data_IF_874787125439
#
_entry.id   IF_874787125439
#
_cell.length_a   1.000
_cell.length_b   1.000
_cell.length_c   1.000
_cell.angle_alpha   90.00
_cell.angle_beta   90.00
_cell.angle_gamma   90.00
#
_symmetry.space_group_name_H-M   'P 1'
#
loop_
_entity.id
_entity.type
_entity.pdbx_description
1 polymer ?
#
# COMPACT_ATOMS: atom_id res chain seq x y z
N UNK A 1 -11.40 -19.07 15.49
CA UNK A 1 -12.18 -17.44 15.55
C UNK A 1 -11.11 -16.47 15.22
N UNK A 2 -11.38 -15.49 14.71
CA UNK A 2 -12.17 -14.72 14.35
C UNK A 2 -12.39 -14.47 12.96
N UNK A 3 -13.40 -14.69 12.02
CA UNK A 3 -13.74 -14.45 10.63
C UNK A 3 -14.32 -12.81 10.87
N UNK A 4 -14.00 -11.92 11.01
CA UNK A 4 -14.63 -10.76 10.98
C UNK A 4 -16.07 -10.69 9.69
N UNK A 5 -16.89 -11.18 10.47
CA UNK A 5 -18.41 -11.18 9.48
C UNK A 5 -18.92 -9.71 9.32
N UNK A 6 -18.83 -9.05 8.30
CA UNK A 6 -20.00 -8.12 7.88
C UNK A 6 -21.14 -9.01 7.45
N UNK A 7 -22.41 -8.86 8.67
CA UNK A 7 -23.44 -9.83 8.53
C UNK A 7 -24.52 -9.07 7.27
N UNK A 8 -24.35 -8.19 6.78
CA UNK A 8 -24.73 -7.67 5.39
C UNK A 8 -24.43 -7.68 4.21
N UNK A 9 -25.15 -7.26 2.78
CA UNK A 9 -24.44 -7.35 1.37
C UNK A 9 -23.49 -6.09 1.43
N UNK A 10 -22.43 -6.62 0.95
CA UNK A 10 -21.66 -5.22 0.34
C UNK A 10 -21.40 -5.67 -1.08
N UNK A 11 -21.27 -4.25 -1.88
CA UNK A 11 -20.67 -4.34 -3.21
C UNK A 11 -19.44 -5.44 -3.42
N UNK A 12 -19.24 -6.02 -4.62
CA UNK A 12 -17.90 -7.06 -5.17
C UNK A 12 -17.18 -6.60 -6.32
N UNK A 13 -17.98 -5.63 -6.73
CA UNK A 13 -17.47 -4.22 -7.72
C UNK A 13 -16.75 -3.33 -6.71
N UNK A 14 -15.42 -2.30 -7.57
CA UNK A 14 -14.39 -1.68 -7.04
C UNK A 14 -15.09 -0.09 -7.48
N UNK A 15 -14.76 1.23 -6.67
CA UNK A 15 -14.95 2.03 -6.44
C UNK A 15 -13.78 2.42 -7.28
N UNK A 16 -13.72 3.53 -8.77
CA UNK A 16 -12.49 4.26 -9.16
C UNK A 16 -12.30 5.71 -8.45
N UNK A 17 -11.08 6.43 -8.04
CA UNK A 17 -11.39 7.50 -7.60
C UNK A 17 -10.04 8.13 -8.27
N UNK A 18 -10.52 9.73 -8.56
CA UNK A 18 -9.46 10.40 -9.05
C UNK A 18 -9.44 11.94 -8.63
N UNK A 19 -8.37 12.14 -7.82
CA UNK A 19 -8.38 13.80 -7.76
C UNK A 19 -7.52 14.74 -9.30
N UNK A 20 -8.98 14.73 -9.48
CA UNK A 20 -9.21 15.95 -10.80
C UNK A 20 -8.17 17.48 -11.08
N UNK A 21 -8.54 17.99 -9.69
CA UNK A 21 -7.76 19.28 -9.65
C UNK A 21 -7.43 19.02 -7.84
N UNK A 22 -5.99 19.87 -7.52
CA UNK A 22 -5.29 20.71 -6.24
C UNK A 22 -5.22 21.85 -6.66
N UNK A 23 -5.95 22.68 -5.37
CA UNK A 23 -5.81 24.05 -5.11
C UNK A 23 -5.26 24.28 -3.73
N UNK A 24 -4.24 25.17 -3.49
CA UNK A 24 -3.35 25.28 -2.60
C UNK A 24 -4.06 26.91 -1.80
N UNK A 25 -4.35 27.38 -1.14
CA UNK A 25 -4.64 28.77 -0.80
C UNK A 25 -5.68 29.12 -2.01
N UNK A 26 -6.29 28.12 -2.84
CA UNK A 26 -7.24 29.08 -4.00
C UNK A 26 -6.46 29.13 -5.04
N UNK A 27 -5.15 28.89 -5.08
CA UNK A 27 -4.45 28.34 -6.30
C UNK A 27 -4.08 27.42 -6.96
N UNK A 28 -4.06 27.00 -8.25
CA UNK A 28 -3.88 25.59 -8.86
C UNK A 28 -2.70 25.27 -8.22
N UNK A 29 -2.33 23.71 -7.71
CA UNK A 29 -1.16 22.72 -7.93
C UNK A 29 -0.79 22.91 -9.37
N UNK A 30 0.96 22.94 -9.21
CA UNK A 30 1.33 22.54 -10.38
C UNK A 30 1.02 21.11 -10.52
N UNK A 31 0.83 20.94 -12.28
CA UNK A 31 0.37 19.29 -12.50
C UNK A 31 1.50 18.60 -12.15
N UNK A 32 3.01 18.57 -12.31
CA UNK A 32 3.82 17.72 -11.84
C UNK A 32 3.59 17.46 -10.04
N UNK A 33 3.39 18.27 -9.51
CA UNK A 33 3.21 17.73 -7.81
C UNK A 33 1.85 16.87 -7.83
N UNK A 34 1.13 16.21 -8.78
CA UNK A 34 0.28 15.20 -9.24
C UNK A 34 0.38 13.92 -9.99
N UNK A 35 0.41 13.03 -9.38
CA UNK A 35 0.63 11.52 -10.18
C UNK A 35 -0.82 10.78 -10.20
N UNK A 36 -1.80 10.57 -11.41
CA UNK A 36 -2.44 10.26 -11.08
C UNK A 36 -1.93 8.49 -10.76
N UNK A 37 -1.00 8.09 -11.46
CA UNK A 37 -0.36 6.96 -11.92
C UNK A 37 -0.23 6.02 -10.60
N UNK A 38 0.33 7.22 -9.71
CA UNK A 38 0.82 6.66 -8.20
C UNK A 38 -0.15 7.10 -7.36
N UNK A 39 -1.37 7.66 -8.02
CA UNK A 39 -2.68 7.83 -6.66
C UNK A 39 -1.81 8.96 -5.51
N UNK A 40 -0.81 10.19 -6.23
CA UNK A 40 0.04 11.13 -5.11
C UNK A 40 -0.37 12.05 -5.32
N UNK A 41 0.01 13.39 -4.64
CA UNK A 41 -0.04 14.83 -4.34
C UNK A 41 0.98 15.04 -3.71
N UNK A 42 1.95 15.67 -3.74
CA UNK A 42 2.79 16.42 -3.33
C UNK A 42 2.61 17.86 -2.90
N UNK A 43 2.27 18.76 -1.79
CA UNK A 43 2.11 19.35 -1.61
C UNK A 43 3.43 20.25 -1.06
N UNK A 44 4.43 19.92 -1.14
CA UNK A 44 5.61 20.72 -0.53
C UNK A 44 5.66 21.62 -1.82
N UNK A 45 5.50 22.80 -1.72
CA UNK A 45 5.70 24.27 -2.25
C UNK A 45 7.06 24.77 -2.17
N UNK A 46 8.15 24.28 -2.98
CA UNK A 46 9.88 25.20 -2.48
C UNK A 46 9.69 26.60 -2.12
N UNK A 47 9.45 26.65 -1.02
CA UNK A 47 9.59 28.64 -0.72
C UNK A 47 7.96 28.95 0.10
N UNK A 48 6.78 28.35 0.15
CA UNK A 48 5.64 28.07 0.87
C UNK A 48 4.79 27.32 2.28
N UNK A 49 6.25 27.21 2.95
CA UNK A 49 5.56 26.50 4.29
C UNK A 49 4.57 26.75 4.87
N UNK A 50 4.17 28.16 4.24
CA UNK A 50 2.74 29.01 5.44
C UNK A 50 1.75 28.43 4.85
N UNK A 51 0.91 27.30 3.49
CA UNK A 51 -0.15 27.53 3.22
C UNK A 51 -0.82 27.18 4.15
N UNK A 52 -2.32 27.09 4.23
CA UNK A 52 -3.22 26.85 5.45
C UNK A 52 -4.32 25.74 4.81
N UNK A 53 -4.99 25.60 3.69
CA UNK A 53 -5.67 25.11 2.93
C UNK A 53 -5.82 24.64 1.65
N UNK A 54 -6.34 22.96 1.76
CA UNK A 54 -5.77 22.36 0.58
C UNK A 54 -7.42 22.01 0.18
N UNK A 55 -7.48 22.21 -1.37
CA UNK A 55 -8.53 21.91 -1.53
C UNK A 55 -8.51 20.65 -3.00
N UNK A 56 -8.72 19.59 -3.24
CA UNK A 56 -9.22 18.51 -3.30
C UNK A 56 -10.53 18.08 -4.14
N UNK A 57 -10.46 18.20 -5.43
CA UNK A 57 -11.46 17.91 -6.59
C UNK A 57 -11.85 16.81 -6.84
N UNK A 58 -12.45 15.44 -6.32
CA UNK A 58 -12.66 14.20 -6.48
C UNK A 58 -13.86 13.92 -7.33
N UNK A 59 -13.44 13.15 -8.15
CA UNK A 59 -14.25 12.11 -9.35
C UNK A 59 -14.29 10.47 -8.83
N UNK A 60 -15.39 9.68 -8.22
CA UNK A 60 -15.34 8.46 -8.69
C UNK A 60 -16.58 8.16 -9.53
N UNK A 61 -16.28 6.53 -10.06
CA UNK A 61 -16.57 5.72 -10.97
C UNK A 61 -17.28 4.88 -9.99
N UNK A 62 -18.70 4.53 -9.66
CA UNK A 62 -19.16 3.21 -8.88
C UNK A 62 -19.62 2.20 -10.04
N UNK A 63 -19.34 0.82 -9.34
CA UNK A 63 -20.03 0.00 -10.05
C UNK A 63 -21.63 0.02 -10.52
N UNK A 64 -22.48 0.75 -11.21
CA UNK A 64 -23.63 1.22 -11.56
C UNK A 64 -24.56 -0.26 -11.67
N UNK A 65 -23.68 -1.10 -12.52
CA UNK A 65 -25.03 -2.18 -12.50
C UNK A 65 -25.62 -3.08 -11.20
N UNK A 66 -24.25 -3.18 -10.10
CA UNK A 66 -24.23 -4.18 -9.49
C UNK A 66 -25.10 -3.08 -8.53
N UNK A 67 -25.00 -1.96 -8.24
CA UNK A 67 -25.40 -0.90 -7.17
C UNK A 67 -27.00 -0.78 -7.75
N UNK A 68 -27.21 -0.67 -8.70
CA UNK A 68 -29.24 -1.35 -9.43
C UNK A 68 -29.48 -2.52 -9.05
N UNK A 69 -28.65 -3.65 -8.74
CA UNK A 69 -29.74 -4.86 -8.69
C UNK A 69 -29.59 -5.32 -6.77
N UNK A 70 -28.70 -4.42 -6.32
CA UNK A 70 -28.38 -4.91 -5.29
C UNK A 70 -29.56 -4.62 -4.10
N UNK A 71 -29.97 -5.06 -2.76
CA UNK A 71 -30.55 -4.83 -2.04
C UNK A 71 -30.57 -3.82 -0.93
N UNK A 72 -30.21 -2.62 -1.53
CA UNK A 72 -29.77 -1.34 -0.79
C UNK A 72 -30.71 0.05 -1.36
N UNK A 73 -30.83 0.51 -0.41
CA UNK A 73 -31.49 1.66 -0.55
C UNK A 73 -30.73 3.22 -0.09
N UNK A 74 -31.09 4.57 -0.27
CA UNK A 74 -30.71 5.69 -0.17
C UNK A 74 -28.71 5.51 -0.05
N UNK A 75 -28.38 5.75 -1.53
CA UNK A 75 -27.30 4.89 -1.68
C UNK A 75 -26.89 6.61 -1.27
N UNK A 76 -25.05 6.74 -1.17
CA UNK A 76 -24.44 7.79 -0.80
C UNK A 76 -23.06 7.29 -1.35
N UNK A 77 -22.74 8.50 -2.29
CA UNK A 77 -20.73 8.23 -2.05
C UNK A 77 -20.25 9.21 -1.22
N UNK A 78 -18.89 9.31 -0.20
CA UNK A 78 -18.74 10.24 0.65
C UNK A 78 -17.26 9.84 0.10
N UNK A 79 -16.43 11.14 0.17
CA UNK A 79 -14.96 11.41 0.35
C UNK A 79 -14.46 11.08 1.42
N UNK A 80 -13.44 10.48 1.60
CA UNK A 80 -12.83 10.37 3.34
C UNK A 80 -11.09 10.62 3.60
N UNK A 81 -10.67 11.67 3.86
CA UNK A 81 -9.33 11.94 4.04
C UNK A 81 -9.48 11.23 6.13
N UNK A 82 -8.36 11.14 5.60
CA UNK A 82 -7.77 10.52 6.80
C UNK A 82 -6.11 11.01 6.93
N UNK A 83 -5.69 11.30 8.29
CA UNK A 83 -4.38 11.40 8.57
C UNK A 83 -4.45 10.49 9.75
N UNK A 84 -3.66 9.15 10.17
CA UNK A 84 -3.23 9.01 11.16
C UNK A 84 -3.15 9.51 12.47
N UNK A 85 -1.55 10.11 12.18
CA UNK A 85 -0.60 11.00 13.70
C UNK A 85 -1.34 11.20 14.38
N UNK A 86 -2.56 12.32 13.43
CA UNK A 86 -3.23 13.43 14.30
C UNK A 86 -4.84 12.70 14.85
N UNK A 87 -5.19 11.38 13.67
CA UNK A 87 -6.24 10.77 14.12
C UNK A 87 -7.06 11.43 13.41
N UNK A 88 -7.10 12.71 12.47
CA UNK A 88 -7.74 13.46 12.21
C UNK A 88 -8.53 12.54 10.70
N UNK A 89 -10.06 12.98 10.57
CA UNK A 89 -10.96 12.23 9.57
C UNK A 89 -11.51 13.64 9.54
N UNK A 90 -11.59 13.96 7.83
CA UNK A 90 -12.58 14.58 7.31
C UNK A 90 -13.54 13.99 5.90
N UNK A 91 -15.05 13.71 6.57
CA UNK A 91 -15.88 12.85 5.18
C UNK A 91 -16.69 14.52 5.10
N UNK A 92 -16.61 13.77 3.40
CA UNK A 92 -17.59 14.95 2.33
C UNK A 92 -18.62 14.23 1.51
N UNK A 93 -19.83 14.24 1.24
CA UNK A 93 -20.54 13.98 0.17
C UNK A 93 -20.42 14.24 -0.94
N UNK A 94 -20.48 13.61 -1.76
CA UNK A 94 -19.94 13.54 -3.15
C UNK A 94 -21.59 13.47 -3.94
N UNK A 95 -21.45 14.40 -4.64
CA UNK A 95 -22.52 14.70 -5.82
C UNK A 95 -22.75 13.81 -7.61
N UNK A 96 -23.76 12.77 -7.19
CA UNK A 96 -23.88 12.31 -8.62
C UNK A 96 -24.03 13.05 -10.08
N UNK A 97 -23.05 12.93 -10.79
CA UNK A 97 -23.24 13.74 -12.50
C UNK A 97 -24.36 13.23 -12.43
N UNK A 98 -25.58 13.97 -13.25
CA UNK A 98 -26.28 13.16 -14.01
C UNK A 98 -26.41 12.93 -15.62
N UNK A 99 -24.99 13.98 -16.19
CA UNK A 99 -24.61 13.43 -17.69
C UNK A 99 -23.40 12.22 -17.37
N UNK A 100 -22.95 12.44 -16.69
CA UNK A 100 -21.34 11.08 -16.44
C UNK A 100 -21.72 10.37 -15.83
N UNK A 101 -22.63 10.14 -14.77
CA UNK A 101 -22.98 9.10 -14.30
C UNK A 101 -21.91 9.41 -12.72
N UNK A 102 -20.88 9.63 -12.99
CA UNK A 102 -19.67 9.51 -12.15
C UNK A 102 -20.14 10.21 -10.47
N UNK A 103 -19.46 10.17 -9.33
CA UNK A 103 -19.64 11.40 -8.32
C UNK A 103 -18.38 11.90 -8.54
N UNK A 104 -18.91 13.12 -7.88
CA UNK A 104 -17.98 14.35 -8.02
C UNK A 104 -18.27 15.45 -6.17
N UNK A 105 -17.07 16.09 -6.18
CA UNK A 105 -17.06 16.92 -4.98
C UNK A 105 -15.50 17.58 -4.64
N UNK A 106 -15.77 18.14 -3.81
CA UNK A 106 -14.43 18.93 -3.29
C UNK A 106 -14.66 18.51 -1.72
N UNK A 107 -13.30 18.05 -1.23
CA UNK A 107 -12.81 17.75 0.14
C UNK A 107 -11.68 19.09 0.37
N UNK A 108 -11.40 19.60 1.56
CA UNK A 108 -11.43 20.58 1.85
C UNK A 108 -9.81 20.08 3.32
N UNK A 109 -8.85 19.71 3.27
CA UNK A 109 -8.10 19.91 4.47
C UNK A 109 -6.83 21.14 4.90
N UNK A 110 -7.09 21.35 6.28
CA UNK A 110 -6.31 22.39 6.73
C UNK A 110 -4.97 21.62 7.24
N UNK A 111 -4.19 22.57 7.19
CA UNK A 111 -2.33 22.05 7.38
C UNK A 111 -2.65 21.94 8.63
N UNK A 112 -2.69 22.84 9.57
CA UNK A 112 -2.67 23.01 11.24
C UNK A 112 -3.38 21.49 11.45
N UNK A 113 -4.56 20.57 11.18
CA UNK A 113 -4.91 19.60 11.75
C UNK A 113 -4.29 18.60 11.15
N UNK A 114 -3.27 18.19 10.14
CA UNK A 114 -2.31 17.17 9.23
C UNK A 114 -0.73 17.53 9.47
N UNK A 115 -0.34 16.45 10.04
CA UNK A 115 1.48 16.52 10.28
C UNK A 115 2.19 16.02 9.02
N UNK A 116 2.12 15.18 8.71
CA UNK A 116 2.76 14.69 7.44
C UNK A 116 2.27 14.13 6.42
N UNK A 117 1.14 13.07 5.80
CA UNK A 117 0.44 12.31 5.45
C UNK A 117 -1.02 11.89 5.57
N UNK A 118 -1.31 12.47 4.55
CA UNK A 118 -3.44 11.46 4.57
C UNK A 118 -3.73 11.04 3.53
N UNK A 119 -4.23 10.58 3.69
CA UNK A 119 -4.94 9.12 2.41
C UNK A 119 -6.61 9.41 2.60
N UNK A 120 -6.63 9.95 1.05
CA UNK A 120 -8.14 9.88 0.44
C UNK A 120 -8.56 9.11 -0.71
N UNK A 121 -9.70 8.53 0.36
CA UNK A 121 -10.70 7.75 -0.64
C UNK A 121 -12.20 7.84 -0.06
N UNK A 122 -12.83 6.72 -1.02
CA UNK A 122 -14.12 6.78 -0.97
C UNK A 122 -14.69 6.00 -0.36
N UNK A 123 -15.73 5.79 0.21
CA UNK A 123 -17.01 4.82 0.81
C UNK A 123 -18.18 4.60 -0.45
N UNK A 124 -18.87 4.18 -0.21
CA UNK A 124 -20.20 3.93 -0.73
C UNK A 124 -20.82 3.84 0.62
N UNK A 125 -22.24 4.22 1.38
CA UNK A 125 -22.71 3.54 1.89
C UNK A 125 -24.49 3.76 1.27
N UNK A 126 -25.39 3.27 2.34
CA UNK A 126 -26.54 2.98 2.00
C UNK A 126 -27.54 2.24 3.29
N UNK A 127 -28.58 2.23 3.22
CA UNK A 127 -29.32 1.35 3.95
C UNK A 127 -29.53 0.33 3.07
N UNK A 128 -29.29 -0.63 4.68
CA UNK A 128 -29.13 -2.09 4.11
C UNK A 128 -29.90 -2.88 4.94
N UNK A 129 -31.13 -3.62 4.50
CA UNK A 129 -31.79 -4.48 5.93
C UNK A 129 -32.55 -3.25 6.55
N UNK A 130 -33.34 -2.43 5.95
CA UNK A 130 -33.48 -0.68 7.03
C UNK A 130 -32.47 -0.22 7.91
N UNK A 131 -31.17 -0.81 7.94
CA UNK A 131 -30.09 -0.06 8.87
C UNK A 131 -29.73 1.10 7.74
N UNK A 132 -29.96 2.47 8.20
CA UNK A 132 -29.45 3.54 7.13
C UNK A 132 -27.32 3.54 7.53
N UNK A 133 -26.98 3.82 6.84
CA UNK A 133 -25.75 4.38 6.86
C UNK A 133 -24.73 2.85 6.76
N UNK A 134 -24.93 2.05 6.35
CA UNK A 134 -23.98 1.10 6.41
C UNK A 134 -23.14 1.03 5.26
N UNK A 135 -21.66 0.78 5.40
CA UNK A 135 -20.46 0.87 4.26
C UNK A 135 -21.10 -0.79 3.37
N UNK A 136 -21.05 -0.90 2.17
CA UNK A 136 -21.32 -1.54 1.00
C UNK A 136 -20.24 -1.56 0.17
N UNK A 137 -19.64 -0.56 0.09
CA UNK A 137 -17.96 -0.59 -0.88
C UNK A 137 -17.15 0.72 -0.34
N UNK A 138 -15.86 0.59 -1.12
CA UNK A 138 -15.00 1.46 -0.96
C UNK A 138 -14.14 1.34 -2.24
N UNK A 139 -13.36 2.78 -2.89
CA UNK A 139 -12.58 3.23 -3.61
C UNK A 139 -11.23 1.29 -3.46
N UNK A 140 -10.43 0.67 -4.28
CA UNK A 140 -9.79 -0.15 -4.43
C UNK A 140 -8.65 0.54 -3.57
N UNK A 141 -8.02 1.18 -4.11
CA UNK A 141 -6.83 2.03 -3.34
C UNK A 141 -6.85 3.50 -3.13
N UNK A 142 -6.48 3.96 -2.06
CA UNK A 142 -6.46 5.65 -1.58
C UNK A 142 -5.05 5.92 -2.12
N UNK A 143 -6.08 7.63 -2.55
CA UNK A 143 -5.24 8.47 -2.96
C UNK A 143 -3.79 8.75 -1.53
N UNK A 144 -2.23 9.39 -1.76
CA UNK A 144 -1.93 9.73 -0.65
C UNK A 144 -1.35 11.11 -0.50
N UNK A 145 -1.77 11.92 0.00
CA UNK A 145 -1.24 13.26 -0.04
C UNK A 145 -0.17 13.73 0.85
N UNK A 146 1.08 13.99 0.25
CA UNK A 146 2.04 13.96 1.16
C UNK A 146 2.23 15.35 1.72
N UNK A 147 2.67 15.93 2.58
CA UNK A 147 2.57 17.56 3.10
C UNK A 147 4.38 17.88 3.19
N UNK A 148 5.10 17.02 2.42
CA UNK A 148 6.55 17.74 2.67
C UNK A 148 6.88 17.02 1.85
N UNK A 149 6.55 16.20 0.94
CA UNK A 149 7.18 15.74 -0.53
C UNK A 149 7.13 16.67 -1.86
N UNK A 150 8.07 17.48 -2.16
CA UNK A 150 8.06 18.12 -2.91
C UNK A 150 8.06 17.28 -4.75
N UNK A 151 8.17 16.23 -4.74
CA UNK A 151 7.50 15.44 -5.89
C UNK A 151 6.78 14.34 -5.40
N UNK A 152 5.65 14.08 -6.74
CA UNK A 152 4.62 12.92 -5.61
C UNK A 152 4.93 11.72 -5.88
N UNK A 153 5.75 11.55 -4.89
CA UNK A 153 5.85 9.79 -4.38
C UNK A 153 5.09 8.93 -3.42
N UNK A 154 4.16 7.79 -3.67
CA UNK A 154 3.93 6.98 -3.06
C UNK A 154 4.71 6.05 -2.18
N UNK A 155 4.16 6.05 -1.05
CA UNK A 155 4.66 5.80 -0.28
C UNK A 155 4.19 3.79 -0.31
N UNK A 156 4.84 3.92 -1.66
CA UNK A 156 5.52 2.09 -2.16
C UNK A 156 6.71 2.43 -1.98
N UNK A 157 7.13 2.55 -0.59
CA UNK A 157 8.43 2.72 -0.95
C UNK A 157 9.50 1.37 -1.70
N UNK A 158 9.50 0.94 -2.34
CA UNK A 158 9.98 -0.08 -3.39
C UNK A 158 9.59 0.59 -4.80
N UNK A 159 10.22 0.79 -5.60
CA UNK A 159 10.53 0.81 -7.65
C UNK A 159 10.35 -0.33 -7.66
N UNK A 160 9.55 -0.38 -9.01
CA UNK A 160 10.18 -1.72 -9.67
C UNK A 160 10.42 -1.23 -11.05
N UNK A 161 12.03 -1.84 -11.28
CA UNK A 161 12.13 -2.24 -12.56
C UNK A 161 12.04 -3.31 -13.28
N UNK A 162 11.67 -3.06 -13.77
CA UNK A 162 11.81 -4.60 -15.45
C UNK A 162 13.20 -4.65 -16.43
N UNK A 163 13.64 -5.38 -15.86
CA UNK A 163 15.37 -5.58 -16.68
C UNK A 163 15.96 -7.02 -17.08
N UNK A 164 16.10 -7.32 -18.63
CA UNK A 164 17.11 -7.90 -18.61
C UNK A 164 18.27 -8.44 -17.97
N UNK A 165 18.47 -9.36 -16.85
CA UNK A 165 19.66 -9.37 -15.67
C UNK A 165 21.29 -10.12 -16.87
N UNK A 166 20.90 -10.15 -18.22
CA UNK A 166 21.95 -10.88 -19.00
C UNK A 166 22.10 -9.60 -19.90
N UNK A 167 21.68 -8.95 -20.36
CA UNK A 167 21.50 -8.41 -21.76
C UNK A 167 21.19 -6.55 -21.81
N UNK A 168 21.05 -6.54 -20.37
CA UNK A 168 19.59 -4.96 -20.25
C UNK A 168 20.78 -4.13 -19.76
N UNK A 169 20.61 -2.42 -19.72
CA UNK A 169 20.82 -1.91 -19.04
C UNK A 169 21.91 -1.95 -18.03
N UNK A 170 21.57 -2.69 -16.99
CA UNK A 170 22.24 -2.56 -15.57
C UNK A 170 23.63 -4.06 -15.88
N UNK A 171 24.80 -3.30 -16.07
CA UNK A 171 26.13 -4.03 -16.00
C UNK A 171 26.07 -5.03 -14.57
N UNK A 172 26.09 -4.60 -13.72
CA UNK A 172 25.93 -4.99 -12.38
C UNK A 172 24.84 -6.01 -11.92
N UNK A 173 23.81 -5.99 -12.56
CA UNK A 173 23.02 -7.52 -13.03
C UNK A 173 23.15 -8.28 -13.20
N UNK A 174 24.10 -8.63 -13.84
CA UNK A 174 24.82 -9.57 -14.83
C UNK A 174 25.09 -11.07 -14.26
N UNK A 175 25.89 -10.68 -12.91
CA UNK A 175 26.24 -12.32 -11.97
C UNK A 175 24.90 -12.63 -11.37
N UNK A 176 23.97 -11.74 -11.49
CA UNK A 176 22.09 -12.37 -10.60
C UNK A 176 21.82 -12.91 -11.92
N UNK A 177 21.94 -13.27 -13.50
CA UNK A 177 21.30 -13.04 -14.52
C UNK A 177 20.42 -14.73 -14.95
N UNK A 178 20.35 -15.48 -13.55
CA UNK A 178 19.41 -16.73 -13.18
C UNK A 178 18.61 -16.31 -11.82
N UNK A 179 18.40 -14.87 -11.47
CA UNK A 179 17.75 -14.73 -10.74
C UNK A 179 16.24 -14.56 -10.91
N UNK A 180 15.54 -14.47 -10.39
CA UNK A 180 13.76 -14.07 -11.10
C UNK A 180 14.03 -13.00 -10.79
N UNK A 181 14.21 -12.55 -9.65
CA UNK A 181 14.25 -10.74 -9.21
C UNK A 181 15.18 -10.48 -8.02
N UNK A 182 15.75 -9.46 -7.89
CA UNK A 182 16.38 -8.73 -6.76
C UNK A 182 16.12 -7.41 -6.38
N UNK A 183 16.47 -7.12 -4.62
CA UNK A 183 15.76 -6.13 -4.11
C UNK A 183 17.54 -5.28 -3.83
N UNK A 184 17.41 -4.40 -3.94
CA UNK A 184 18.32 -3.67 -4.18
C UNK A 184 17.49 -2.45 -3.15
N UNK A 185 18.30 -2.09 -1.91
CA UNK A 185 18.10 -1.49 -0.94
C UNK A 185 19.17 -0.45 -0.26
N UNK A 186 20.34 -0.61 -1.35
CA UNK A 186 21.22 0.89 -1.14
C UNK A 186 21.15 1.81 -1.27
N UNK A 187 20.18 2.33 -1.86
CA UNK A 187 19.31 4.10 -2.37
C UNK A 187 18.28 4.26 -1.46
N UNK A 188 17.73 5.66 -1.44
CA UNK A 188 17.22 6.37 -0.75
C UNK A 188 16.01 5.79 -1.43
N UNK A 189 15.55 5.04 -1.93
CA UNK A 189 14.24 4.26 -2.07
C UNK A 189 14.71 2.81 -2.37
N UNK A 190 13.90 1.64 -1.65
CA UNK A 190 13.91 0.30 -2.52
C UNK A 190 13.85 -0.04 -3.67
N UNK A 191 14.54 -0.35 -4.09
CA UNK A 191 14.06 -1.23 -5.93
C UNK A 191 14.32 -2.57 -6.12
N UNK A 192 12.89 -2.75 -6.68
CA UNK A 192 13.05 -4.33 -6.83
C UNK A 192 13.09 -4.59 -8.56
N UNK A 193 14.26 -5.26 -8.78
CA UNK A 193 14.17 -5.39 -10.18
C UNK A 193 13.79 -6.71 -10.32
N UNK A 194 12.84 -6.91 -11.59
CA UNK A 194 12.34 -7.85 -12.01
C UNK A 194 13.24 -8.25 -13.19
N UNK A 195 13.72 -9.80 -13.29
CA UNK A 195 14.27 -10.17 -14.41
C UNK A 195 13.79 -10.81 -15.89
N UNK A 196 13.53 -9.92 -16.49
CA UNK A 196 13.01 -10.22 -18.08
C UNK A 196 13.47 -11.48 -18.96
N UNK A 197 14.81 -11.49 -18.46
CA UNK A 197 15.34 -12.97 -19.07
C UNK A 197 14.59 -14.22 -18.75
N UNK A 198 13.95 -14.16 -17.00
CA UNK A 198 13.21 -15.15 -17.13
C UNK A 198 11.50 -15.52 -17.91
N UNK A 199 12.07 -16.57 -18.56
CA UNK A 199 10.58 -17.00 -19.56
C UNK A 199 9.45 -17.14 -19.14
N UNK A 200 8.31 -16.36 -18.83
CA UNK A 200 7.13 -16.17 -18.52
C UNK A 200 6.82 -15.83 -17.45
N UNK A 201 8.12 -14.85 -16.59
CA UNK A 201 7.26 -14.82 -15.38
C UNK A 201 6.73 -13.21 -15.07
N UNK A 202 7.32 -12.20 -16.55
CA UNK A 202 6.67 -11.00 -16.45
C UNK A 202 5.24 -10.93 -17.18
N UNK A 203 4.74 -12.13 -17.78
CA UNK A 203 3.38 -12.84 -18.16
C UNK A 203 2.71 -12.94 -17.61
N UNK A 204 3.41 -14.19 -16.51
CA UNK A 204 2.52 -15.01 -15.41
C UNK A 204 2.28 -13.92 -14.68
N UNK A 205 3.14 -12.81 -13.71
CA UNK A 205 2.74 -12.14 -13.45
C UNK A 205 1.40 -10.82 -13.41
N UNK A 206 0.97 -10.80 -14.96
CA UNK A 206 0.10 -9.92 -15.23
C UNK A 206 -1.02 -11.21 -15.90
N UNK A 207 -0.84 -12.65 -15.54
CA UNK A 207 -2.07 -13.64 -16.10
C UNK A 207 -2.88 -13.22 -15.65
N UNK A 208 -4.28 -13.66 -16.80
CA UNK A 208 -5.56 -12.97 -16.68
C UNK A 208 -6.56 -14.04 -16.92
N UNK A 209 -5.87 -15.11 -16.26
CA UNK A 209 -7.10 -16.35 -16.20
C UNK A 209 -7.44 -16.49 -14.62
N UNK A 210 -8.29 -17.31 -13.94
CA UNK A 210 -8.62 -17.11 -12.92
C UNK A 210 -7.62 -18.14 -12.36
N UNK A 211 -7.03 -19.28 -12.94
CA UNK A 211 -5.87 -19.53 -12.06
C UNK A 211 -4.45 -19.11 -12.27
N UNK A 212 -3.94 -18.94 -13.40
CA UNK A 212 -2.80 -17.73 -13.33
C UNK A 212 -2.99 -16.39 -13.05
N UNK A 213 -4.51 -16.05 -12.70
CA UNK A 213 -4.01 -14.82 -11.38
C UNK A 213 -4.06 -15.87 -9.65
N UNK A 214 -4.46 -16.66 -9.41
CA UNK A 214 -4.42 -17.18 -8.33
C UNK A 214 -2.58 -17.66 -7.97
N UNK A 215 -1.77 -17.75 -9.31
CA UNK A 215 -0.67 -17.90 -9.48
C UNK A 215 0.20 -17.09 -9.28
N UNK A 216 -0.39 -16.21 -10.16
CA UNK A 216 0.62 -14.88 -9.81
C UNK A 216 0.45 -13.87 -8.74
N UNK A 217 -0.93 -13.70 -7.71
CA UNK A 217 -0.82 -13.56 -6.68
C UNK A 217 0.74 -14.17 -5.56
N UNK A 218 0.24 -15.76 -6.17
CA UNK A 218 0.93 -16.33 -4.77
C UNK A 218 2.85 -16.14 -5.24
N UNK A 219 2.86 -15.95 -6.31
CA UNK A 219 4.36 -15.52 -7.09
C UNK A 219 4.27 -13.78 -6.13
N UNK A 220 3.51 -13.01 -6.31
CA UNK A 220 3.61 -11.66 -5.91
C UNK A 220 3.94 -11.39 -4.75
N UNK A 221 2.91 -12.65 -3.53
CA UNK A 221 3.64 -13.11 -2.62
C UNK A 221 4.95 -13.21 -1.85
N UNK A 222 5.23 -14.45 -2.82
CA UNK A 222 6.55 -14.60 -2.61
C UNK A 222 7.58 -13.39 -2.63
N UNK A 223 7.36 -12.59 -4.17
CA UNK A 223 7.96 -11.72 -4.36
C UNK A 223 8.52 -10.97 -2.97
N UNK A 224 6.80 -9.73 -2.47
CA UNK A 224 6.44 -9.39 -1.61
C UNK A 224 7.36 -9.60 -0.07
N UNK A 225 7.27 -10.99 0.17
CA UNK A 225 8.00 -11.54 1.48
C UNK A 225 9.59 -11.48 1.40
N UNK A 226 10.12 -11.63 0.98
CA UNK A 226 11.51 -11.05 -0.18
C UNK A 226 11.94 -9.96 0.31
N UNK A 227 10.82 -9.21 -0.11
CA UNK A 227 10.76 -7.32 0.07
C UNK A 227 11.22 -6.94 1.19
N UNK A 228 9.93 -7.60 1.88
CA UNK A 228 10.05 -7.14 3.20
C UNK A 228 11.76 -7.76 4.41
N UNK A 229 11.21 -8.97 3.49
CA UNK A 229 12.70 -9.66 4.81
C UNK A 229 14.03 -8.71 4.47
N UNK A 230 14.37 -8.38 2.89
CA UNK A 230 15.78 -7.76 2.74
C UNK A 230 15.50 -6.29 3.08
N UNK A 231 14.47 -5.53 3.10
CA UNK A 231 13.94 -4.54 3.75
C UNK A 231 14.09 -4.15 5.23
N UNK A 232 14.13 -4.71 5.72
CA UNK A 232 14.01 -5.22 7.19
C UNK A 232 15.58 -5.43 8.03
N UNK A 233 15.84 -5.82 6.93
CA UNK A 233 17.72 -6.79 7.82
C UNK A 233 18.17 -5.12 7.24
N UNK A 234 18.45 -4.37 5.57
CA UNK A 234 18.97 -2.95 5.40
C UNK A 234 18.72 -1.91 6.45
N UNK A 235 17.00 -2.06 7.09
CA UNK A 235 17.03 -0.53 8.55
C UNK A 235 17.73 -1.09 9.47
N UNK A 236 17.29 -2.14 9.82
CA UNK A 236 18.04 -3.01 11.19
C UNK A 236 19.62 -2.73 10.71
N UNK A 237 20.44 -2.61 9.95
CA UNK A 237 21.99 -2.70 9.89
C UNK A 237 22.11 -1.18 9.90
N UNK A 238 21.43 -0.34 10.23
CA UNK A 238 21.47 1.23 10.12
C UNK A 238 20.92 1.41 11.31
N UNK A 239 20.83 1.01 11.94
CA UNK A 239 20.44 1.38 13.47
C UNK A 239 21.64 2.17 14.09
N UNK A 240 21.92 3.15 14.51
CA UNK A 240 23.13 3.76 14.81
C UNK A 240 22.66 3.92 16.65
N UNK A 241 24.16 4.26 17.06
CA UNK A 241 24.02 4.92 18.65
C UNK A 241 24.00 6.87 18.75
N UNK A 242 23.35 6.95 19.48
CA UNK A 242 23.68 8.25 19.44
C UNK A 242 24.62 8.61 20.48
N UNK A 243 25.21 9.98 20.92
CA UNK A 243 25.99 9.67 21.82
C UNK A 243 26.15 9.73 23.36
N UNK A 244 24.27 9.08 23.56
CA UNK A 244 24.36 8.63 25.20
C UNK A 244 24.31 6.98 25.03
N UNK A 245 24.08 6.50 24.14
CA UNK A 245 23.76 5.14 23.51
C UNK A 245 22.78 4.81 23.43
N UNK A 246 21.80 5.88 23.18
CA UNK A 246 20.53 5.42 22.62
C UNK A 246 20.35 4.92 21.60
N UNK A 247 19.50 3.98 20.85
CA UNK A 247 19.96 4.21 19.08
C UNK A 247 19.14 5.20 18.65
N UNK A 248 19.47 5.43 17.64
CA UNK A 248 18.91 6.08 16.35
C UNK A 248 18.23 5.83 15.28
N UNK A 249 16.60 5.53 15.13
CA UNK A 249 15.83 5.09 14.16
C UNK A 249 16.47 5.94 13.09
N UNK A 250 16.55 4.82 12.15
CA UNK A 250 17.30 5.06 10.59
C UNK A 250 15.78 5.76 10.33
N UNK A 251 15.72 6.91 9.46
CA UNK A 251 14.70 8.01 8.49
C UNK A 251 14.25 7.61 7.10
N UNK A 252 12.68 7.83 6.86
CA UNK A 252 12.58 7.52 5.56
C UNK A 252 11.73 6.11 5.66
N UNK A 253 11.77 5.47 4.57
CA UNK A 253 11.50 3.90 4.49
C UNK A 253 11.95 3.24 5.60
N UNK A 254 13.48 3.09 6.00
CA UNK A 254 13.78 2.28 6.58
C UNK A 254 12.84 2.55 8.30
N UNK A 255 12.85 3.43 8.93
CA UNK A 255 11.82 3.91 9.90
C UNK A 255 10.41 3.13 9.81
N UNK A 256 9.84 3.23 8.71
CA UNK A 256 8.17 3.05 8.30
C UNK A 256 8.35 1.02 7.98
N UNK A 257 9.46 0.28 7.59
CA UNK A 257 9.71 -0.83 7.90
C UNK A 257 10.09 -1.67 9.14
N UNK A 258 10.93 -0.73 10.31
CA UNK A 258 10.77 -1.13 11.55
C UNK A 258 9.50 -1.09 12.09
N UNK A 259 8.92 0.09 12.24
CA UNK A 259 7.52 0.01 12.58
C UNK A 259 6.49 -0.65 12.55
N UNK A 260 6.54 -1.14 11.30
CA UNK A 260 5.40 -1.98 10.39
C UNK A 260 6.04 -3.56 11.16
N UNK A 261 7.38 -4.02 10.97
CA UNK A 261 7.75 -5.35 11.10
C UNK A 261 8.06 -5.71 12.74
N UNK A 262 8.57 -4.80 13.85
CA UNK A 262 8.66 -4.97 14.65
C UNK A 262 7.93 -5.78 15.63
N UNK A 263 6.80 -5.19 15.95
CA UNK A 263 5.55 -5.67 16.58
C UNK A 263 5.45 -7.56 16.15
N UNK A 264 5.66 -7.70 14.65
CA UNK A 264 5.37 -9.28 14.53
C UNK A 264 7.24 -9.89 14.96
N UNK A 265 7.83 -9.43 15.36
CA UNK A 265 8.85 -9.83 14.89
C UNK A 265 9.54 -9.75 16.75
N UNK A 266 9.23 -8.93 17.27
CA UNK A 266 9.17 -8.80 18.81
C UNK A 266 8.02 -8.85 19.44
N UNK A 267 7.20 -9.36 19.69
CA UNK A 267 5.67 -9.31 20.18
C UNK A 267 5.97 -8.86 21.61
N UNK A 268 5.27 -8.38 21.98
CA UNK A 268 5.18 -7.90 23.90
C UNK A 268 6.05 -6.78 23.92
N UNK A 269 7.03 -5.53 23.08
CA UNK A 269 7.72 -5.13 23.69
C UNK A 269 7.67 -3.63 22.83
N UNK A 270 7.57 -2.85 23.58
CA UNK A 270 7.38 -1.44 23.08
C UNK A 270 8.45 -1.20 21.82
N UNK A 271 8.05 -0.18 20.87
CA UNK A 271 8.99 -0.38 19.64
C UNK A 271 10.49 0.57 19.78
N UNK A 272 10.41 1.21 20.74
CA UNK A 272 11.84 1.10 21.62
C UNK A 272 12.97 0.43 22.23
N UNK A 273 11.89 -0.44 22.58
CA UNK A 273 12.53 -1.30 23.51
C UNK A 273 12.96 -2.43 22.58
N UNK A 274 12.04 -2.98 21.94
CA UNK A 274 12.26 -4.04 20.53
C UNK A 274 13.70 -3.30 19.94
N UNK A 275 13.59 -2.05 19.46
CA UNK A 275 14.94 -1.99 18.82
C UNK A 275 16.32 -2.01 19.60
N UNK A 276 16.10 -2.10 20.92
CA UNK A 276 17.33 -1.86 21.94
C UNK A 276 17.69 -3.62 21.90
N UNK A 277 16.49 -4.59 22.10
CA UNK A 277 16.58 -5.99 22.26
C UNK A 277 17.17 -6.31 20.90
N UNK A 278 16.63 -6.28 19.59
CA UNK A 278 16.98 -6.32 18.61
C UNK A 278 18.60 -6.35 17.97
N UNK A 279 18.91 -5.04 18.93
CA UNK A 279 20.98 -4.47 18.40
C UNK A 279 21.25 -5.37 19.52
N UNK A 280 20.83 -5.57 20.71
CA UNK A 280 21.67 -6.68 21.81
C UNK A 280 21.48 -8.25 21.34
N UNK A 281 20.88 -8.41 20.61
CA UNK A 281 21.01 -9.85 20.15
C UNK A 281 21.35 -10.23 19.30
N UNK A 282 22.05 -8.89 18.18
CA UNK A 282 22.88 -8.94 16.94
C UNK A 282 24.10 -8.61 17.37
N UNK A 283 24.73 -7.76 18.21
CA UNK A 283 26.11 -7.20 18.81
C UNK A 283 26.59 -9.13 19.38
N UNK A 284 25.63 -9.21 20.63
CA UNK A 284 25.97 -10.53 21.35
C UNK A 284 25.99 -11.74 20.78
N UNK A 285 25.06 -11.92 19.42
CA UNK A 285 24.96 -13.02 19.00
C UNK A 285 24.24 -13.99 19.23
N UNK A 286 23.99 -13.57 20.51
CA UNK A 286 22.96 -14.68 21.43
C UNK A 286 21.27 -14.61 20.66
N UNK A 287 20.92 -15.69 19.98
CA UNK A 287 19.08 -15.06 19.90
C UNK A 287 18.70 -14.97 18.60
N UNK A 288 20.15 -14.01 17.96
CA UNK A 288 19.75 -13.92 16.48
C UNK A 288 19.40 -15.06 15.02
N UNK A 289 20.17 -16.41 15.63
CA UNK A 289 19.13 -17.18 14.82
C UNK A 289 17.45 -17.68 15.18
N UNK A 290 17.30 -17.30 15.90
CA UNK A 290 15.36 -17.85 16.50
C UNK A 290 14.75 -15.88 16.08
N UNK A 291 15.31 -15.21 15.89
CA UNK A 291 14.89 -14.11 15.34
C UNK A 291 14.98 -14.28 13.90
N UNK A 292 15.84 -14.53 13.02
CA UNK A 292 15.47 -14.87 11.67
C UNK A 292 14.46 -15.39 11.00
N UNK A 293 14.29 -16.56 11.70
CA UNK A 293 12.97 -17.06 11.47
C UNK A 293 11.70 -16.26 12.18
N UNK A 294 11.45 -15.35 13.44
CA UNK A 294 10.26 -14.43 12.98
C UNK A 294 10.51 -13.31 12.31
N UNK A 295 11.40 -13.05 11.71
CA UNK A 295 11.71 -11.96 10.54
C UNK A 295 10.88 -12.75 9.41
N UNK A 296 11.48 -13.58 8.81
CA UNK A 296 10.97 -14.86 7.96
C UNK A 296 9.37 -14.64 8.36
N UNK A 297 9.13 -15.12 9.25
CA UNK A 297 7.73 -15.14 10.02
C UNK A 297 6.76 -14.40 9.11
N UNK A 298 6.85 -12.83 9.84
CA UNK A 298 6.50 -11.56 9.61
C UNK A 298 6.63 -11.03 8.54
N UNK A 299 7.64 -11.20 7.68
CA UNK A 299 7.84 -10.92 5.84
C UNK A 299 6.42 -11.53 5.32
N UNK A 300 6.25 -12.73 5.28
CA UNK A 300 5.25 -13.79 5.28
C UNK A 300 3.66 -13.41 5.47
N UNK A 301 3.56 -13.03 6.47
CA UNK A 301 2.46 -12.46 7.46
C UNK A 301 2.25 -11.13 6.66
N UNK A 302 3.12 -9.82 6.47
CA UNK A 302 3.17 -8.89 5.38
C UNK A 302 2.53 -8.98 3.77
N UNK A 303 3.08 -10.05 3.55
CA UNK A 303 2.75 -10.85 1.90
C UNK A 303 1.60 -10.97 1.78
N UNK A 304 0.87 -11.86 3.02
CA UNK A 304 0.04 -12.43 2.94
C UNK A 304 0.14 -13.81 2.36
N UNK A 305 1.14 -14.35 2.66
CA UNK A 305 1.05 -15.92 1.76
C UNK A 305 0.90 -16.93 2.23
N UNK A 306 0.81 -17.07 2.97
CA UNK A 306 -0.50 -18.41 3.99
C UNK A 306 -1.55 -17.82 3.20
N UNK A 307 -1.85 -16.89 3.16
CA UNK A 307 -3.75 -16.74 2.51
C UNK A 307 -3.75 -17.31 0.96
N UNK A 308 -2.62 -16.29 0.41
CA UNK A 308 -2.13 -16.30 -1.54
C UNK A 308 -2.21 -18.40 -1.33
N UNK A 309 -1.18 -18.77 -0.72
CA UNK A 309 -1.26 -20.16 -0.57
C UNK A 309 -2.38 -21.51 -0.85
N UNK A 310 -3.12 -20.78 0.51
CA UNK A 310 -3.89 -21.78 0.64
C UNK A 310 -5.39 -21.08 -0.71
N UNK A 311 -5.47 -20.33 -1.04
CA UNK A 311 -6.25 -19.94 -1.91
C UNK A 311 -5.77 -20.88 -3.59
N UNK A 312 -4.65 -20.56 -3.36
CA UNK A 312 -3.96 -21.17 -5.34
C UNK A 312 -3.90 -22.67 -4.75
N UNK A 313 -4.03 -23.60 -3.55
CA UNK A 313 -4.25 -25.26 -3.37
C UNK A 313 -5.72 -25.12 -3.46
N UNK A 314 -6.72 -24.38 -3.34
CA UNK A 314 -7.91 -24.36 -3.63
C UNK A 314 -8.29 -24.94 -4.86
N UNK A 315 -8.09 -23.30 -5.69
CA UNK A 315 -8.35 -23.52 -6.82
C UNK A 315 -7.39 -24.76 -7.96
N UNK A 316 -6.72 -24.96 -7.96
CA UNK A 316 -6.10 -26.46 -8.16
C UNK A 316 -6.68 -27.73 -8.29
N UNK A 317 -6.92 -27.55 -6.94
CA UNK A 317 -7.21 -28.96 -6.30
C UNK A 317 -9.17 -29.49 -7.25
N UNK A 318 -9.57 -27.57 -7.44
CA UNK A 318 -10.90 -27.59 -8.00
C UNK A 318 -10.66 -27.85 -10.02
N UNK A 319 -9.67 -27.44 -10.41
CA UNK A 319 -9.20 -27.49 -11.78
C UNK A 319 -9.16 -29.17 -11.85
N UNK A 320 -8.55 -29.61 -11.36
CA UNK A 320 -8.10 -31.16 -11.13
C UNK A 320 -9.28 -32.29 -11.64
N UNK A 321 -10.03 -31.78 -10.77
CA UNK A 321 -11.47 -32.09 -10.53
C UNK A 321 -12.86 -32.43 -11.22
N UNK A 322 -12.47 -31.20 -12.35
CA UNK A 322 -12.98 -30.92 -13.49
C UNK A 322 -12.42 -31.47 -15.18
N UNK A 323 -11.64 -32.18 -14.61
CA UNK A 323 -10.65 -33.15 -16.07
C UNK A 323 -11.26 -34.40 -16.11
N UNK A 324 -11.97 -34.90 -14.94
CA UNK A 324 -11.94 -36.11 -14.76
C UNK A 324 -14.01 -36.73 -14.94
N UNK A 325 -14.47 -35.68 -15.77
CA UNK A 325 -15.73 -35.92 -16.08
C UNK A 325 -16.16 -35.75 -17.46
#
# INVERSE_FOLDING_TARGET
MSRIIYPYAVLSGRAEVEITRVRVDSRPLEYARISPSLQTVALDDAGRDDWQEAVFDVRAVLPEEEIAYGPWSELACVAVLKESTTNTRTVQRLTKDRGSGAWQGSVRMRRSRHRSRATLGVQIVAAVEGVRGRMIGRSETDWVIDLQAETPVRDKEIRIVEADFRDGPYAWLRPLKDAPWFVDTSGDMPTVYLNQGIEGLTALLRGSSTVEKATAALVNAQIVSDVWETMFHAAVSEIELDENGRPRIPIGWRESVLETMLPDVLPGLSPADAIVELRARREEGYGWTELQSRIQYAAALRAQLPKQLATTLRLTARSSQGEDR
#
